data_IF_249399527921
#
_entry.id   IF_249399527921
#
_cell.length_a   1.000
_cell.length_b   1.000
_cell.length_c   1.000
_cell.angle_alpha   90.00
_cell.angle_beta   90.00
_cell.angle_gamma   90.00
#
_symmetry.space_group_name_H-M   'P 1'
#
loop_
_entity.id
_entity.type
_entity.pdbx_description
1 polymer ?
#
# COMPACT_ATOMS: atom_id res chain seq x y z
N UNK A 1 -13.39 -7.99 -22.38
CA UNK A 1 -11.95 -7.48 -21.66
C UNK A 1 -12.01 -6.25 -21.81
N UNK A 2 -11.68 -5.57 -20.61
CA UNK A 2 -11.78 -4.32 -20.55
C UNK A 2 -10.34 -3.65 -20.59
N UNK A 3 -10.10 -3.06 -21.83
CA UNK A 3 -9.15 -2.36 -21.77
C UNK A 3 -8.84 -1.03 -21.05
N UNK A 4 -7.80 -0.96 -20.22
CA UNK A 4 -7.09 0.02 -18.98
C UNK A 4 -6.45 0.96 -19.94
N UNK A 5 -6.99 1.92 -20.84
CA UNK A 5 -5.92 2.87 -21.66
C UNK A 5 -5.91 3.90 -20.98
N UNK A 6 -4.69 4.26 -20.11
CA UNK A 6 -4.56 5.49 -18.98
C UNK A 6 -3.93 6.43 -19.61
N UNK A 7 -4.66 7.81 -20.38
CA UNK A 7 -4.39 8.75 -20.83
C UNK A 7 -3.55 9.75 -20.06
N UNK A 8 -3.27 9.65 -18.51
CA UNK A 8 -3.41 10.89 -18.26
C UNK A 8 -1.97 10.55 -17.20
N UNK A 9 -0.96 11.36 -17.08
CA UNK A 9 0.56 10.75 -16.52
C UNK A 9 0.30 11.38 -14.87
N UNK A 10 -0.89 12.42 -14.89
CA UNK A 10 -0.46 12.17 -13.02
C UNK A 10 -1.76 12.20 -12.58
N UNK A 11 -2.37 11.41 -12.14
CA UNK A 11 -3.92 10.89 -10.98
C UNK A 11 -3.14 11.78 -10.09
N UNK A 12 -3.85 12.88 -9.30
CA UNK A 12 -4.30 13.64 -8.27
C UNK A 12 -5.75 12.75 -7.61
N UNK A 13 -5.75 12.11 -6.72
CA UNK A 13 -7.16 11.52 -6.24
C UNK A 13 -6.98 12.36 -5.09
N UNK A 14 -8.06 13.41 -5.40
CA UNK A 14 -8.36 14.56 -4.38
C UNK A 14 -10.06 14.64 -3.53
N UNK A 15 -10.39 13.74 -3.25
CA UNK A 15 -11.79 13.63 -3.09
C UNK A 15 -11.93 12.42 -1.28
N UNK A 16 -12.38 13.13 -0.38
CA UNK A 16 -13.57 13.08 0.36
C UNK A 16 -14.79 11.82 0.42
N UNK A 17 -14.44 11.09 1.76
CA UNK A 17 -15.44 10.68 2.40
C UNK A 17 -15.43 9.23 1.63
N UNK A 18 -14.56 8.10 2.37
CA UNK A 18 -15.28 7.09 3.51
C UNK A 18 -14.05 6.64 4.35
N UNK A 19 -14.23 6.92 5.95
CA UNK A 19 -13.55 6.83 6.80
C UNK A 19 -13.06 4.77 7.02
N UNK A 20 -11.59 5.05 7.53
CA UNK A 20 -10.92 3.49 7.91
C UNK A 20 -10.75 2.27 6.47
N UNK A 21 -11.74 2.23 5.45
CA UNK A 21 -11.45 1.63 4.43
C UNK A 21 -10.39 2.06 3.42
N UNK A 22 -10.58 3.36 3.18
CA UNK A 22 -9.51 3.66 1.86
C UNK A 22 -7.99 3.89 2.79
N UNK A 23 -7.90 3.89 3.55
CA UNK A 23 -6.38 4.17 4.17
C UNK A 23 -5.60 2.62 4.47
N UNK A 24 -6.49 1.11 5.07
CA UNK A 24 -5.95 -0.09 4.41
C UNK A 24 -5.68 -0.24 3.40
N UNK A 25 -6.72 0.52 2.40
CA UNK A 25 -6.50 0.39 0.79
C UNK A 25 -5.19 0.98 -0.27
N UNK A 26 -4.40 2.12 0.30
CA UNK A 26 -3.37 2.51 -0.23
C UNK A 26 -1.94 1.72 0.19
N UNK A 27 -1.92 1.04 1.41
CA UNK A 27 -1.01 0.44 1.40
C UNK A 27 -1.23 -1.16 0.91
N UNK A 28 -2.49 -1.73 0.60
CA UNK A 28 -2.59 -3.22 0.05
C UNK A 28 -2.10 -2.33 -1.53
N UNK A 29 -2.56 -1.40 -2.18
CA UNK A 29 -2.37 -0.81 -3.58
C UNK A 29 -0.74 -1.23 -3.28
N UNK A 30 -0.13 -0.65 -2.79
CA UNK A 30 1.20 -0.28 -3.10
C UNK A 30 2.46 -1.87 -2.73
N UNK A 31 1.52 -2.07 -1.99
CA UNK A 31 2.28 -3.61 -1.68
C UNK A 31 1.66 -5.22 -2.61
N UNK A 32 0.58 -5.02 -2.93
CA UNK A 32 0.04 -6.02 -4.24
C UNK A 32 -0.09 -5.36 -5.39
N UNK A 33 -0.80 -4.39 -5.32
CA UNK A 33 -1.18 -3.98 -6.59
C UNK A 33 -0.08 -3.59 -7.53
N UNK A 34 0.98 -2.61 -7.19
CA UNK A 34 1.98 -2.04 -8.11
C UNK A 34 2.68 -3.49 -8.26
N UNK A 35 2.79 -4.14 -7.16
CA UNK A 35 3.54 -5.87 -8.13
C UNK A 35 3.32 -6.65 -8.80
N UNK A 36 1.56 -6.55 -8.69
CA UNK A 36 0.89 -7.72 -10.03
C UNK A 36 0.74 -6.46 -11.21
N UNK A 37 1.29 -5.15 -10.91
CA UNK A 37 1.45 -4.53 -12.55
C UNK A 37 2.49 -4.33 -13.23
N UNK A 38 3.80 -4.92 -12.30
CA UNK A 38 5.21 -4.91 -12.67
C UNK A 38 4.84 -5.82 -13.35
N UNK A 39 4.16 -7.29 -12.50
CA UNK A 39 4.44 -8.45 -13.68
C UNK A 39 3.71 -8.47 -14.85
N UNK A 40 2.65 -7.62 -15.29
CA UNK A 40 2.07 -7.30 -16.83
C UNK A 40 3.16 -6.77 -17.56
N UNK A 41 3.74 -6.37 -16.94
CA UNK A 41 4.69 -5.17 -18.03
C UNK A 41 4.98 -3.85 -17.84
N UNK A 42 4.60 -3.00 -16.81
CA UNK A 42 4.47 -2.17 -16.76
C UNK A 42 5.68 -1.71 -15.34
N UNK A 43 6.58 -2.07 -15.87
CA UNK A 43 8.20 -1.38 -14.87
C UNK A 43 8.75 0.07 -15.34
N UNK A 44 8.60 0.64 -15.91
CA UNK A 44 9.46 2.00 -15.71
C UNK A 44 7.94 3.25 -15.42
N UNK A 45 7.91 3.50 -14.24
CA UNK A 45 7.56 5.24 -13.74
C UNK A 45 6.53 4.74 -12.94
N UNK A 46 6.09 3.35 -12.66
CA UNK A 46 4.73 3.38 -11.67
C UNK A 46 5.21 3.39 -10.11
N UNK A 47 4.75 4.65 -9.47
CA UNK A 47 5.32 5.00 -8.34
C UNK A 47 3.78 5.69 -7.41
N UNK A 48 3.79 5.00 -6.31
CA UNK A 48 2.71 5.62 -5.33
C UNK A 48 3.68 6.24 -3.66
N UNK A 49 3.62 7.39 -3.93
CA UNK A 49 4.14 7.93 -2.95
C UNK A 49 2.80 8.90 -2.18
N UNK A 50 3.01 8.69 -0.60
CA UNK A 50 2.00 8.63 0.19
C UNK A 50 2.76 9.93 1.18
N UNK A 51 2.21 10.94 0.66
CA UNK A 51 2.78 12.64 1.57
C UNK A 51 2.30 12.80 2.52
N UNK A 52 0.56 12.70 2.92
CA UNK A 52 -0.04 12.35 4.08
C UNK A 52 -1.06 11.41 4.53
N UNK A 53 -0.74 11.20 5.60
CA UNK A 53 -1.76 10.03 6.24
C UNK A 53 -2.87 10.61 6.97
N UNK A 54 -4.24 10.94 6.48
CA UNK A 54 -4.77 11.41 7.58
C UNK A 54 -5.56 10.25 8.24
N UNK A 55 -6.29 10.58 9.47
CA UNK A 55 -7.03 9.81 10.51
C UNK A 55 -8.01 10.11 10.76
N UNK A 56 -9.34 9.75 10.78
CA UNK A 56 -10.79 10.15 11.37
C UNK A 56 -10.27 10.96 12.25
N UNK A 57 -10.95 12.05 12.46
CA UNK A 57 -12.44 12.81 11.70
C UNK A 57 -11.88 13.73 10.50
N UNK A 58 -10.76 14.70 11.05
CA UNK A 58 -10.62 15.74 10.39
C UNK A 58 -9.95 15.64 8.90
N UNK A 59 -9.19 14.39 9.18
CA UNK A 59 -8.61 13.78 7.47
C UNK A 59 -7.68 14.30 7.29
N UNK A 60 -7.27 14.98 5.85
CA UNK A 60 -5.88 15.49 5.32
C UNK A 60 -4.81 14.53 4.78
N UNK A 61 -5.04 13.26 4.05
CA UNK A 61 -4.76 12.40 3.70
C UNK A 61 -4.14 13.06 2.12
N UNK A 62 -2.81 12.94 1.58
CA UNK A 62 -2.73 13.00 0.28
C UNK A 62 -1.53 11.80 -0.16
N UNK A 63 -2.18 12.03 -1.18
CA UNK A 63 -1.27 10.67 -2.36
C UNK A 63 -1.24 11.11 -3.70
N UNK A 64 -0.05 10.98 -3.79
CA UNK A 64 0.99 11.10 -5.48
C UNK A 64 0.96 9.43 -6.09
N UNK A 65 0.32 9.54 -6.85
CA UNK A 65 0.42 8.34 -7.91
C UNK A 65 0.39 8.63 -9.37
N UNK A 66 1.85 7.79 -9.78
CA UNK A 66 2.06 8.37 -10.56
C UNK A 66 2.08 7.20 -11.39
N UNK A 67 1.07 7.22 -13.03
CA UNK A 67 1.23 5.84 -13.67
C UNK A 67 1.78 5.92 -14.98
N UNK A 68 2.99 5.74 -15.82
CA UNK A 68 3.57 5.23 -17.23
C UNK A 68 2.07 4.69 -17.73
N UNK A 69 1.75 5.31 -19.45
CA UNK A 69 1.07 4.74 -20.31
C UNK A 69 1.48 3.05 -21.00
N UNK A 70 0.84 2.06 -20.65
CA UNK A 70 1.59 1.28 -21.14
C UNK A 70 0.98 0.66 -22.48
N UNK A 71 1.81 0.62 -23.24
CA UNK A 71 1.40 0.44 -24.61
C UNK A 71 1.03 -1.29 -25.09
N UNK A 72 1.64 -1.73 -24.13
CA UNK A 72 1.57 -3.50 -24.75
C UNK A 72 2.07 -4.11 -23.33
N UNK A 73 0.45 -4.86 -22.99
CA UNK A 73 0.50 -5.66 -22.05
C UNK A 73 0.91 -7.27 -21.80
N UNK A 74 1.60 -7.60 -20.97
CA UNK A 74 2.14 -8.96 -21.33
C UNK A 74 0.71 -10.04 -20.47
N UNK A 75 -0.26 -10.93 -20.88
CA UNK A 75 -1.18 -11.91 -20.52
C UNK A 75 -0.17 -12.49 -19.36
N UNK A 76 -0.48 -13.08 -18.35
CA UNK A 76 -0.29 -13.64 -17.42
C UNK A 76 -1.23 -14.45 -17.11
N UNK A 77 -0.75 -16.11 -16.91
CA UNK A 77 -1.81 -16.97 -16.81
C UNK A 77 -1.32 -17.86 -15.81
N UNK A 78 -1.68 -17.66 -14.58
CA UNK A 78 -1.75 -18.36 -12.99
C UNK A 78 -2.32 -19.78 -12.81
N UNK A 79 -2.39 -20.85 -13.18
CA UNK A 79 -2.68 -22.36 -13.21
C UNK A 79 -2.28 -22.25 -11.91
N UNK A 80 -1.92 -23.03 -11.37
CA UNK A 80 -1.02 -22.89 -9.76
C UNK A 80 -1.05 -22.40 -8.72
N UNK A 81 -1.75 -22.17 -7.37
CA UNK A 81 -1.39 -21.52 -6.49
C UNK A 81 0.00 -22.06 -5.77
N UNK A 82 1.18 -21.39 -5.80
CA UNK A 82 2.66 -21.53 -5.76
C UNK A 82 2.75 -21.56 -3.79
N UNK A 83 3.91 -21.82 -3.26
CA UNK A 83 4.21 -21.91 -1.86
C UNK A 83 4.26 -20.73 -1.92
N UNK A 84 4.24 -19.94 -0.47
CA UNK A 84 4.53 -18.63 0.52
C UNK A 84 5.73 -18.85 0.76
N UNK A 85 7.03 -17.29 0.20
CA UNK A 85 8.16 -17.67 0.30
C UNK A 85 8.43 -16.88 1.78
N UNK A 86 7.93 -15.84 1.74
CA UNK A 86 7.60 -14.61 2.74
C UNK A 86 6.78 -13.80 2.88
N UNK A 87 6.63 -13.14 4.28
CA UNK A 87 5.69 -12.60 4.69
C UNK A 87 6.08 -10.66 5.10
N UNK A 88 5.33 -10.16 4.53
CA UNK A 88 5.70 -8.38 4.51
C UNK A 88 4.20 -8.07 4.67
N UNK A 89 4.41 -7.26 5.72
CA UNK A 89 3.20 -6.33 6.20
C UNK A 89 3.86 -4.69 6.77
N UNK A 90 2.94 -3.54 6.45
CA UNK A 90 3.18 -2.83 7.01
C UNK A 90 2.22 -2.60 8.52
N UNK A 91 2.77 -1.75 9.09
CA UNK A 91 1.95 -1.14 10.39
C UNK A 91 2.39 -0.13 10.56
N UNK A 92 1.18 1.05 10.40
CA UNK A 92 1.16 2.51 10.68
C UNK A 92 0.70 3.27 11.77
N UNK A 93 0.88 4.17 12.33
CA UNK A 93 0.43 4.68 13.51
C UNK A 93 0.50 6.40 13.40
N UNK A 94 -0.53 6.71 13.53
CA UNK A 94 -1.00 8.25 13.24
C UNK A 94 -1.12 9.19 14.20
N UNK A 95 -0.43 10.33 14.88
CA UNK A 95 -0.10 11.14 16.40
C UNK A 95 -0.46 10.23 17.54
N UNK A 96 -0.23 8.88 17.45
CA UNK A 96 -0.21 7.79 18.89
C UNK A 96 0.96 7.94 19.11
N UNK A 97 1.14 7.40 20.26
CA UNK A 97 3.10 7.12 20.81
C UNK A 97 3.20 6.02 19.63
N UNK A 98 4.92 5.29 19.42
CA UNK A 98 5.47 4.70 19.09
C UNK A 98 5.24 3.04 19.48
N UNK A 99 5.03 3.46 20.80
CA UNK A 99 4.88 2.39 21.86
C UNK A 99 3.37 1.63 21.26
N UNK A 100 3.04 1.89 20.66
CA UNK A 100 1.42 1.65 20.26
C UNK A 100 1.71 0.48 18.72
N UNK A 101 2.75 0.71 18.12
CA UNK A 101 2.89 0.09 17.47
C UNK A 101 4.25 -0.74 17.09
N UNK A 102 4.70 -0.69 18.16
CA UNK A 102 5.81 -1.96 18.55
C UNK A 102 5.04 -2.93 19.07
N UNK A 103 4.16 -2.54 20.16
CA UNK A 103 2.65 -3.57 20.51
C UNK A 103 2.38 -4.57 19.57
N UNK A 104 1.66 -3.98 18.47
CA UNK A 104 1.26 -4.69 16.98
C UNK A 104 1.91 -5.41 16.37
N UNK A 105 3.44 -4.69 16.38
CA UNK A 105 4.38 -5.47 15.62
C UNK A 105 4.64 -7.25 16.53
N UNK A 106 5.06 -7.14 17.70
CA UNK A 106 5.04 -8.19 18.81
C UNK A 106 3.89 -8.70 18.73
N UNK A 107 2.61 -9.01 18.25
CA UNK A 107 1.40 -9.19 18.65
C UNK A 107 1.39 -10.52 17.59
N UNK A 108 1.92 -9.52 16.27
CA UNK A 108 1.70 -10.30 14.96
C UNK A 108 2.49 -11.39 14.95
N UNK A 109 3.98 -10.59 15.41
CA UNK A 109 4.95 -11.54 15.06
C UNK A 109 4.69 -12.90 16.25
N UNK A 110 4.08 -12.67 17.18
CA UNK A 110 3.80 -14.10 18.16
C UNK A 110 3.20 -14.81 17.40
N UNK A 111 1.94 -14.67 16.78
CA UNK A 111 1.10 -15.80 15.85
C UNK A 111 2.04 -16.08 14.46
N UNK A 112 2.49 -15.14 13.72
CA UNK A 112 2.94 -15.47 12.49
C UNK A 112 4.13 -16.41 12.64
N UNK A 113 5.28 -16.27 13.54
CA UNK A 113 6.20 -16.74 13.43
C UNK A 113 6.05 -18.70 13.76
N UNK A 114 4.77 -18.62 14.06
CA UNK A 114 4.16 -20.33 14.25
C UNK A 114 4.41 -21.28 12.51
N UNK A 115 4.18 -20.00 11.84
CA UNK A 115 4.10 -20.53 10.39
C UNK A 115 5.43 -20.73 9.51
N UNK A 116 6.18 -19.12 10.06
CA UNK A 116 7.07 -18.80 8.43
C UNK A 116 7.93 -18.01 9.60
N UNK A 117 9.50 -17.86 9.18
CA UNK A 117 10.42 -17.39 10.23
C UNK A 117 11.19 -16.14 9.08
N UNK A 118 10.40 -16.02 8.11
CA UNK A 118 11.11 -14.48 7.13
C UNK A 118 9.73 -13.78 7.19
N UNK A 119 9.41 -13.48 8.25
CA UNK A 119 8.63 -12.28 8.47
C UNK A 119 9.22 -11.20 8.51
N UNK A 120 8.42 -9.89 8.00
CA UNK A 120 9.61 -8.65 8.16
C UNK A 120 8.23 -7.46 8.11
N UNK A 121 8.36 -6.98 8.77
CA UNK A 121 7.17 -5.53 9.14
C UNK A 121 7.21 -4.60 9.49
N UNK A 122 6.97 -3.38 8.07
CA UNK A 122 7.67 -2.19 8.19
C UNK A 122 6.46 -1.00 8.85
N UNK A 123 7.41 -0.86 9.91
CA UNK A 123 6.52 0.86 10.60
C UNK A 123 6.74 1.62 10.27
N UNK A 124 5.55 2.74 10.18
CA UNK A 124 5.74 4.06 9.66
C UNK A 124 4.85 4.70 10.63
N UNK A 125 5.66 5.19 11.93
CA UNK A 125 5.07 6.57 12.27
C UNK A 125 5.52 8.08 12.26
N UNK A 126 4.14 8.13 11.84
CA UNK A 126 3.70 10.10 11.44
C UNK A 126 3.51 11.00 12.43
N UNK A 127 4.40 11.45 13.01
CA UNK A 127 4.23 13.14 14.08
C UNK A 127 4.43 13.96 12.94
N UNK A 128 3.35 15.19 13.44
CA UNK A 128 2.67 16.48 12.63
C UNK A 128 2.33 16.85 11.96
N UNK A 129 2.85 17.15 10.99
CA UNK A 129 2.26 18.14 9.62
C UNK A 129 1.85 16.75 8.70
N UNK A 130 2.63 15.57 8.55
CA UNK A 130 2.54 14.58 7.67
C UNK A 130 1.03 13.67 8.22
N UNK A 131 0.73 13.64 9.82
CA UNK A 131 -0.39 13.33 10.27
C UNK A 131 -1.86 13.63 9.50
N UNK A 132 -1.60 14.02 8.73
CA UNK A 132 -3.41 15.02 8.25
C UNK A 132 -3.68 16.07 9.47
N UNK A 133 -5.01 16.27 9.14
CA UNK A 133 -5.28 17.41 10.77
C UNK A 133 -6.27 16.71 11.96
#
# INVERSE_FOLDING_TARGET
>A
MQHFYCSEHLFRIHQLVSLIFFIFKVDIIRAVSLQVMKKFGIDEGLELTVSKRGSPPHGGGEVIFKCPVCRNLRPLQFVKAGKVKRIRGVVFSTRVSPAFVNRLVEGARSILNKFLTDIYIYTDHMKGPRSGK
#
